data_IF_162789496788
#
_entry.id   IF_162789496788
#
_cell.length_a   1.000
_cell.length_b   1.000
_cell.length_c   1.000
_cell.angle_alpha   90.00
_cell.angle_beta   90.00
_cell.angle_gamma   90.00
#
_symmetry.space_group_name_H-M   'P 1'
#
loop_
_entity.id
_entity.type
_entity.pdbx_description
1 polymer ?
#
# COMPACT_ATOMS: atom_id res chain seq x y z
N UNK A 1 -33.12 -20.45 13.75
CA UNK A 1 -32.25 -19.60 13.54
C UNK A 1 -31.11 -19.54 12.13
N UNK A 2 -30.96 -19.43 11.24
CA UNK A 2 -30.15 -19.51 10.27
C UNK A 2 -29.45 -18.64 9.90
N UNK A 3 -28.06 -18.55 10.37
CA UNK A 3 -26.93 -17.80 10.34
C UNK A 3 -26.85 -17.80 8.98
N UNK A 4 -26.96 -16.47 8.72
CA UNK A 4 -26.79 -15.96 7.31
C UNK A 4 -25.50 -15.27 6.97
N UNK A 5 -24.76 -16.40 5.91
CA UNK A 5 -23.43 -16.64 5.32
C UNK A 5 -23.13 -14.95 4.35
N UNK A 6 -24.01 -14.24 4.58
CA UNK A 6 -24.23 -13.05 4.49
C UNK A 6 -23.38 -12.20 5.21
N UNK A 7 -22.66 -12.09 6.60
CA UNK A 7 -22.40 -11.25 7.07
C UNK A 7 -20.84 -11.19 7.29
N UNK A 8 -20.12 -12.33 7.05
CA UNK A 8 -18.71 -12.66 6.76
C UNK A 8 -18.52 -12.04 5.90
N UNK A 9 -18.85 -11.86 4.21
CA UNK A 9 -18.38 -10.96 3.24
C UNK A 9 -17.98 -9.60 3.68
N UNK A 10 -18.82 -9.02 3.62
CA UNK A 10 -18.89 -7.76 4.11
C UNK A 10 -17.86 -7.21 5.39
N UNK A 11 -17.41 -8.40 5.91
CA UNK A 11 -16.63 -8.16 7.31
C UNK A 11 -14.84 -8.53 6.86
N UNK A 12 -14.89 -8.90 5.15
CA UNK A 12 -13.52 -9.18 5.12
C UNK A 12 -13.42 -7.81 4.03
N UNK A 13 -14.23 -7.34 3.51
CA UNK A 13 -14.05 -6.09 2.53
C UNK A 13 -13.56 -5.13 3.60
N UNK A 14 -14.54 -4.62 4.57
CA UNK A 14 -14.03 -3.56 5.43
C UNK A 14 -12.61 -3.62 6.44
N UNK A 15 -12.26 -5.36 6.94
CA UNK A 15 -10.66 -5.49 6.86
C UNK A 15 -9.86 -5.31 5.92
N UNK A 16 -9.93 -5.18 4.92
CA UNK A 16 -8.95 -4.57 3.71
C UNK A 16 -8.35 -3.61 3.49
N UNK A 17 -9.55 -2.62 4.10
CA UNK A 17 -9.02 -1.06 4.08
C UNK A 17 -8.84 -0.31 5.60
N UNK A 18 -9.03 -1.11 6.50
CA UNK A 18 -8.94 -0.75 7.93
C UNK A 18 -7.49 -1.22 8.38
N UNK A 19 -6.70 -1.83 7.71
CA UNK A 19 -5.48 -2.18 7.46
C UNK A 19 -4.74 -0.92 6.81
N UNK A 20 -4.33 0.45 7.75
CA UNK A 20 -3.42 1.15 7.35
C UNK A 20 -2.27 0.38 7.48
N UNK A 21 -1.72 -0.17 5.74
CA UNK A 21 -1.03 -1.49 5.62
C UNK A 21 0.18 -0.58 6.37
N UNK A 22 0.48 -1.33 7.22
CA UNK A 22 2.17 -1.57 7.67
C UNK A 22 2.81 -1.81 6.52
N UNK A 23 3.40 -1.36 5.93
CA UNK A 23 4.39 -1.70 4.52
C UNK A 23 5.84 -2.51 5.12
N UNK A 24 5.12 -4.06 4.65
CA UNK A 24 5.63 -4.85 5.08
C UNK A 24 6.98 -4.82 4.99
N UNK A 25 7.89 -5.55 5.80
CA UNK A 25 9.70 -5.14 5.93
C UNK A 25 10.10 -5.97 4.69
N UNK A 26 9.60 -7.30 3.81
CA UNK A 26 9.85 -7.47 2.72
C UNK A 26 9.84 -5.99 1.38
N UNK A 27 8.82 -5.55 1.29
CA UNK A 27 8.46 -4.63 0.53
C UNK A 27 9.53 -3.80 0.54
N UNK A 28 9.76 -3.01 1.66
CA UNK A 28 10.80 -1.96 1.99
C UNK A 28 11.96 -2.59 1.86
N UNK A 29 12.39 -4.03 2.18
CA UNK A 29 13.83 -3.87 1.54
C UNK A 29 13.77 -4.35 0.00
N UNK A 30 12.57 -4.98 -0.74
CA UNK A 30 12.94 -4.75 -2.05
C UNK A 30 12.73 -3.34 -2.76
N UNK A 31 12.57 -2.27 -1.98
CA UNK A 31 12.30 -1.00 -1.79
C UNK A 31 13.59 -0.59 -2.49
N UNK A 32 14.44 -0.33 -1.35
CA UNK A 32 15.90 -0.21 -1.02
C UNK A 32 16.60 -0.84 -2.32
N UNK A 33 16.30 -2.39 -2.45
CA UNK A 33 17.39 -3.22 -3.61
C UNK A 33 17.36 -2.64 -4.66
N UNK A 34 16.00 -2.48 -5.35
CA UNK A 34 15.51 -1.59 -7.21
C UNK A 34 15.87 -0.17 -6.61
N UNK A 35 15.70 0.56 -5.92
CA UNK A 35 16.51 1.97 -5.81
C UNK A 35 17.91 2.46 -5.94
N UNK A 36 18.51 1.71 -5.22
CA UNK A 36 19.77 1.61 -5.24
C UNK A 36 20.46 1.46 -6.31
N UNK A 37 20.11 0.41 -6.67
CA UNK A 37 20.23 -0.50 -8.36
C UNK A 37 19.73 0.74 -9.44
N UNK A 38 19.05 1.35 -9.12
CA UNK A 38 19.11 2.39 -10.19
C UNK A 38 19.42 3.74 -9.71
N UNK A 39 19.90 3.92 -8.95
CA UNK A 39 19.92 5.36 -8.26
C UNK A 39 21.49 5.22 -7.93
N UNK A 40 22.27 3.99 -7.67
CA UNK A 40 23.52 3.91 -7.23
C UNK A 40 24.11 4.74 -6.02
N UNK A 41 22.49 4.94 -5.18
CA UNK A 41 23.09 5.60 -3.80
C UNK A 41 22.45 4.46 -3.19
N UNK A 42 22.86 4.55 -1.35
CA UNK A 42 22.64 3.86 -0.25
C UNK A 42 21.18 4.28 0.05
N UNK A 43 20.57 3.51 0.16
CA UNK A 43 19.01 3.89 0.99
C UNK A 43 18.95 3.33 2.23
N UNK A 44 17.97 3.60 3.25
CA UNK A 44 17.86 3.13 4.36
C UNK A 44 15.95 2.58 4.27
N UNK A 45 15.71 1.74 5.30
CA UNK A 45 14.67 1.40 5.19
C UNK A 45 13.58 2.66 5.43
N UNK A 46 14.03 3.60 5.86
CA UNK A 46 13.03 5.00 6.14
C UNK A 46 12.84 6.00 4.76
N UNK A 47 14.70 5.49 4.06
CA UNK A 47 13.90 6.23 2.66
C UNK A 47 13.11 5.37 2.05
N UNK A 48 13.37 3.84 1.37
CA UNK A 48 12.20 3.06 0.97
C UNK A 48 10.98 3.41 1.47
N UNK A 49 10.62 3.64 2.39
CA UNK A 49 8.99 3.98 3.00
C UNK A 49 8.67 5.25 2.51
N UNK A 50 9.45 6.08 2.40
CA UNK A 50 8.79 7.65 1.91
C UNK A 50 8.48 7.25 0.40
N UNK A 51 9.27 6.66 -0.14
CA UNK A 51 9.34 6.01 -1.69
C UNK A 51 8.01 5.37 -1.98
N UNK A 52 7.77 4.55 -1.18
CA UNK A 52 6.09 3.55 -1.20
C UNK A 52 5.43 4.68 -0.68
N UNK A 53 5.47 5.25 -0.17
CA UNK A 53 4.21 6.81 0.17
C UNK A 53 3.96 7.60 -0.84
N UNK A 54 5.39 8.09 -0.99
CA UNK A 54 5.11 8.78 -2.64
C UNK A 54 4.50 8.61 -3.58
N UNK A 55 4.72 7.18 -4.05
CA UNK A 55 4.23 6.56 -5.33
C UNK A 55 2.91 6.16 -5.11
N UNK A 56 2.57 5.55 -3.96
CA UNK A 56 1.08 5.06 -3.84
C UNK A 56 0.18 6.35 -3.15
N UNK A 57 1.14 7.59 -2.76
CA UNK A 57 0.07 9.07 -3.08
C UNK A 57 -0.20 9.32 -4.70
N UNK A 58 1.01 9.63 -5.27
CA UNK A 58 0.77 10.24 -6.62
C UNK A 58 -0.63 9.21 -7.55
N UNK A 59 -0.52 7.77 -7.37
CA UNK A 59 -1.78 7.14 -7.91
C UNK A 59 -2.98 7.45 -7.20
N UNK A 60 -3.00 7.86 -5.70
CA UNK A 60 -4.35 7.88 -5.32
C UNK A 60 -4.93 9.28 -5.65
N UNK A 61 -3.82 10.44 -6.45
CA UNK A 61 -4.24 11.15 -6.19
C UNK A 61 -5.14 10.93 -7.78
N UNK A 62 -4.05 10.13 -8.79
CA UNK A 62 -5.04 9.89 -10.24
C UNK A 62 -6.19 9.56 -10.33
N UNK A 63 -6.40 8.75 -8.79
CA UNK A 63 -7.41 7.80 -9.01
C UNK A 63 -8.59 8.93 -8.61
N UNK A 64 -8.36 9.59 -7.50
CA UNK A 64 -9.14 10.49 -7.26
C UNK A 64 -9.96 11.48 -7.89
N UNK A 65 -9.27 11.76 -9.18
CA UNK A 65 -9.41 13.03 -10.31
C UNK A 65 -10.56 11.67 -11.04
N UNK A 66 -10.16 10.99 -11.26
CA UNK A 66 -10.68 9.58 -12.50
C UNK A 66 -11.85 9.49 -11.52
N UNK A 67 -12.35 9.69 -10.47
CA UNK A 67 -13.90 9.56 -9.85
C UNK A 67 -14.45 10.82 -9.94
N UNK A 68 -13.45 12.04 -10.05
CA UNK A 68 -14.41 13.45 -10.55
C UNK A 68 -15.14 13.39 -11.69
N UNK A 69 -14.87 13.19 -12.87
CA UNK A 69 -15.01 12.99 -13.99
C UNK A 69 -16.63 11.37 -14.02
#
# INVERSE_FOLDING_TARGET
>A
MKKTRRDAGRQVEANQFGRTRAVDNALLDRTVQLFEARTGRSLSKEDARQIVENVSGFFRILAEWQKMD
#
